data_IF_564929255346
#
_entry.id   IF_564929255346
#
_cell.length_a   1.000
_cell.length_b   1.000
_cell.length_c   1.000
_cell.angle_alpha   90.00
_cell.angle_beta   90.00
_cell.angle_gamma   90.00
#
_symmetry.space_group_name_H-M   'P 1'
#
loop_
_entity.id
_entity.type
_entity.pdbx_description
1 polymer ?
#
# COMPACT_ATOMS: atom_id res chain seq x y z
N UNK A 1 -16.75 10.78 -16.79
CA UNK A 1 -15.41 9.65 -16.26
C UNK A 1 -16.18 8.24 -16.66
N UNK A 2 -14.62 7.37 -16.91
CA UNK A 2 -14.92 6.03 -17.15
C UNK A 2 -15.08 5.10 -16.24
N UNK A 3 -16.18 4.24 -16.48
CA UNK A 3 -16.43 3.06 -15.27
C UNK A 3 -15.20 2.66 -14.71
N UNK A 4 -14.99 3.26 -13.67
CA UNK A 4 -13.91 2.73 -12.81
C UNK A 4 -14.48 1.45 -12.11
N UNK A 5 -13.44 0.43 -11.44
CA UNK A 5 -14.39 -0.85 -11.17
C UNK A 5 -13.31 -1.36 -9.87
N UNK A 6 -13.91 -1.87 -9.19
CA UNK A 6 -13.51 -2.30 -7.65
C UNK A 6 -14.67 -2.65 -6.71
N UNK A 7 -14.80 -3.18 -5.89
CA UNK A 7 -15.13 -3.71 -4.82
C UNK A 7 -15.97 -3.30 -3.75
N UNK A 8 -14.92 -2.26 -3.48
CA UNK A 8 -14.75 -0.90 -2.54
C UNK A 8 -15.59 0.08 -2.99
N UNK A 9 -15.59 0.32 -4.51
CA UNK A 9 -16.30 1.46 -4.96
C UNK A 9 -18.46 1.43 -4.40
N UNK A 10 -18.71 2.79 -4.34
CA UNK A 10 -20.21 2.68 -4.14
C UNK A 10 -20.35 3.78 -5.26
N UNK A 11 -22.08 3.77 -5.56
CA UNK A 11 -22.34 4.53 -6.55
C UNK A 11 -22.04 5.87 -6.91
N UNK A 12 -21.72 6.49 -5.26
CA UNK A 12 -21.07 8.30 -5.19
C UNK A 12 -19.34 7.70 -5.35
N UNK A 13 -18.80 8.47 -5.92
CA UNK A 13 -17.00 7.81 -6.21
C UNK A 13 -16.78 8.77 -4.83
N UNK A 14 -16.53 8.32 -3.67
CA UNK A 14 -15.78 8.42 -2.14
C UNK A 14 -14.50 7.86 -2.71
N UNK A 15 -13.69 8.64 -2.04
CA UNK A 15 -11.86 8.01 -1.93
C UNK A 15 -11.92 7.38 -1.14
N UNK A 16 -10.85 6.69 -0.61
CA UNK A 16 -10.52 5.82 0.38
C UNK A 16 -9.31 6.79 1.42
N UNK A 17 -9.03 6.76 2.53
CA UNK A 17 -7.47 7.10 3.02
C UNK A 17 -7.46 5.89 3.82
N UNK A 18 -6.25 5.35 3.76
CA UNK A 18 -5.67 4.00 4.38
C UNK A 18 -4.48 4.78 5.52
N UNK A 19 -4.65 4.07 6.73
CA UNK A 19 -3.49 3.41 7.55
C UNK A 19 -2.71 2.82 7.18
N UNK A 20 -1.14 2.71 7.27
CA UNK A 20 -0.08 1.53 7.48
C UNK A 20 -0.25 1.01 8.89
N UNK A 21 -0.99 -0.31 8.61
CA UNK A 21 -0.75 -1.08 9.35
C UNK A 21 -0.86 -1.07 11.01
N UNK A 22 -1.32 -0.28 11.47
CA UNK A 22 -1.34 -0.55 13.14
C UNK A 22 -2.49 1.34 13.64
N UNK A 23 -2.82 0.60 14.42
CA UNK A 23 -3.11 1.70 15.08
C UNK A 23 -2.40 2.15 16.22
N UNK A 24 -2.06 3.72 16.64
CA UNK A 24 -1.28 4.25 17.27
C UNK A 24 -1.47 4.48 19.05
N UNK A 25 -2.89 4.45 18.78
CA UNK A 25 -3.59 4.98 20.32
C UNK A 25 -5.14 3.69 21.00
N UNK A 26 -4.36 3.28 22.52
CA UNK A 26 -5.31 2.86 22.78
C UNK A 26 -7.14 3.49 22.71
N UNK A 27 -8.07 2.70 22.70
CA UNK A 27 -8.07 0.78 23.08
C UNK A 27 -7.68 0.06 22.18
N UNK A 28 -7.57 0.58 20.52
CA UNK A 28 -7.10 0.30 19.26
C UNK A 28 -5.93 -0.73 18.72
N UNK A 29 -5.00 -0.23 19.36
CA UNK A 29 -3.37 -0.54 19.76
C UNK A 29 -3.33 -1.93 20.10
N UNK A 30 -4.34 -2.59 20.65
CA UNK A 30 -4.78 -4.39 21.48
C UNK A 30 -4.96 -4.91 19.94
N UNK A 31 -5.40 -4.27 19.14
CA UNK A 31 -5.96 -4.51 17.51
C UNK A 31 -5.07 -5.01 16.33
N UNK A 32 -3.38 -4.72 17.15
CA UNK A 32 -2.53 -4.74 16.41
C UNK A 32 -1.75 -5.95 16.38
N UNK A 33 -0.64 -6.34 15.57
CA UNK A 33 -0.74 -7.61 15.04
C UNK A 33 1.03 -7.65 16.08
N UNK A 34 1.27 -9.02 16.08
CA UNK A 34 2.28 -9.05 16.23
C UNK A 34 3.45 -9.78 15.85
N UNK A 35 4.70 -10.06 15.85
CA UNK A 35 5.81 -10.38 15.04
C UNK A 35 6.21 -11.82 16.33
N UNK A 36 7.63 -12.24 15.70
CA UNK A 36 8.43 -13.14 16.39
C UNK A 36 9.79 -13.43 15.58
N UNK A 37 10.63 -13.12 16.30
CA UNK A 37 12.13 -13.36 15.42
C UNK A 37 12.49 -14.66 14.88
N UNK A 38 13.17 -14.92 13.64
CA UNK A 38 13.71 -16.01 12.93
C UNK A 38 14.37 -17.19 14.49
N UNK A 39 15.27 -16.34 15.00
CA UNK A 39 16.01 -17.14 15.57
C UNK A 39 14.89 -17.22 17.27
N UNK A 40 14.01 -17.12 17.24
CA UNK A 40 12.64 -17.40 18.56
C UNK A 40 11.89 -18.79 17.70
N UNK A 41 11.46 -18.19 16.37
CA UNK A 41 10.74 -19.65 15.73
C UNK A 41 12.00 -20.68 15.77
N UNK A 42 13.10 -20.68 15.07
CA UNK A 42 13.87 -21.83 14.64
C UNK A 42 13.98 -22.38 16.43
N UNK A 43 14.04 -21.91 17.34
CA UNK A 43 14.29 -22.61 18.93
C UNK A 43 12.75 -23.55 19.12
N UNK A 44 11.34 -22.99 18.59
CA UNK A 44 9.94 -23.44 18.47
C UNK A 44 9.31 -22.93 17.50
N UNK A 45 9.46 -23.98 16.93
CA UNK A 45 8.32 -23.86 15.64
C UNK A 45 6.99 -23.93 15.56
N UNK A 46 6.38 -23.70 16.89
CA UNK A 46 4.97 -23.76 17.09
C UNK A 46 4.84 -22.04 17.57
N UNK A 47 5.95 -21.10 18.05
CA UNK A 47 5.80 -19.63 18.36
C UNK A 47 5.17 -18.89 16.75
N UNK A 48 5.89 -18.92 15.54
CA UNK A 48 5.32 -18.50 14.53
C UNK A 48 3.57 -18.46 14.38
N UNK A 49 3.17 -19.89 14.34
CA UNK A 49 2.30 -20.43 13.74
C UNK A 49 1.32 -20.14 14.84
N UNK A 50 1.37 -20.13 16.51
CA UNK A 50 0.29 -19.67 17.17
C UNK A 50 0.14 -17.95 16.97
N UNK A 51 1.09 -17.36 16.64
CA UNK A 51 1.06 -15.63 16.05
C UNK A 51 0.59 -15.31 14.96
N UNK A 52 0.86 -16.64 13.89
CA UNK A 52 0.03 -16.04 12.72
C UNK A 52 -1.46 -16.44 12.94
N UNK A 53 -2.18 -17.26 13.56
CA UNK A 53 -3.46 -17.41 13.91
C UNK A 53 -3.90 -16.25 14.43
N UNK A 54 -2.74 -15.64 16.02
CA UNK A 54 -3.22 -14.43 16.32
C UNK A 54 -3.42 -13.40 15.32
N UNK A 55 -2.36 -13.20 14.44
CA UNK A 55 -2.20 -11.77 13.91
C UNK A 55 -3.68 -12.26 12.82
N UNK A 56 -4.09 -13.10 12.33
CA UNK A 56 -5.06 -13.57 11.26
C UNK A 56 -6.80 -12.95 11.69
N UNK A 57 -6.57 -13.51 13.65
CA UNK A 57 -8.14 -13.13 14.20
C UNK A 57 -7.46 -11.33 14.24
N UNK A 58 -6.41 -10.82 14.30
CA UNK A 58 -6.71 -9.32 14.66
C UNK A 58 -6.65 -8.84 13.26
N UNK A 59 -6.05 -9.06 12.25
CA UNK A 59 -6.90 -8.89 10.91
C UNK A 59 -8.43 -8.75 11.03
N UNK A 60 -8.99 -9.60 11.62
CA UNK A 60 -10.64 -9.69 11.60
C UNK A 60 -11.34 -8.60 12.62
N UNK A 61 -10.54 -8.23 13.47
CA UNK A 61 -11.15 -7.26 14.52
C UNK A 61 -10.88 -5.93 13.90
N UNK A 62 -9.39 -6.17 13.03
CA UNK A 62 -9.04 -4.48 12.43
C UNK A 62 -10.30 -4.26 11.42
N UNK A 63 -10.68 -4.97 10.46
CA UNK A 63 -11.31 -4.85 9.51
C UNK A 63 -13.43 -4.99 10.42
N UNK A 64 -13.15 -5.19 11.15
CA UNK A 64 -14.18 -5.29 11.73
C UNK A 64 -14.50 -3.88 12.36
N UNK A 65 -13.70 -3.42 13.10
CA UNK A 65 -13.70 -1.58 13.17
C UNK A 65 -13.72 -0.71 12.20
N UNK A 66 -12.86 -0.97 10.90
CA UNK A 66 -13.32 -0.26 10.46
C UNK A 66 -14.46 -0.33 9.17
N UNK A 67 -15.72 -1.50 9.01
CA UNK A 67 -16.67 -1.45 8.57
C UNK A 67 -17.80 -0.27 9.32
N UNK A 68 -17.40 -0.41 10.41
CA UNK A 68 -18.38 0.77 11.27
C UNK A 68 -17.60 2.46 10.91
N UNK A 69 -16.45 2.32 10.19
CA UNK A 69 -16.41 3.70 9.72
C UNK A 69 -17.17 4.32 8.64
N UNK A 70 -16.78 5.86 8.69
CA UNK A 70 -17.15 6.09 7.45
C UNK A 70 -16.44 5.59 6.01
N UNK A 71 -17.47 5.87 5.09
CA UNK A 71 -16.64 4.77 3.70
C UNK A 71 -14.99 5.18 3.60
N UNK A 72 -15.09 6.55 3.41
CA UNK A 72 -13.52 7.24 3.10
C UNK A 72 -12.73 6.64 3.82
N UNK A 73 -12.99 5.99 5.17
CA UNK A 73 -11.91 5.92 6.12
C UNK A 73 -11.67 3.97 5.99
N UNK A 74 -12.09 3.58 5.01
CA UNK A 74 -12.37 2.27 4.56
C UNK A 74 -11.23 1.64 3.66
N UNK A 75 -9.68 1.74 4.17
CA UNK A 75 -8.96 1.52 3.04
C UNK A 75 -7.99 0.65 4.31
N UNK A 76 -7.12 0.05 4.19
CA UNK A 76 -6.05 -0.67 5.14
C UNK A 76 -5.26 -1.03 4.15
N UNK A 77 -3.63 -1.26 4.77
CA UNK A 77 -2.61 -2.11 4.67
C UNK A 77 -2.62 -2.91 5.43
N UNK A 78 -2.67 -4.65 5.02
CA UNK A 78 -2.12 -5.47 6.06
C UNK A 78 -0.99 -5.59 6.11
N UNK A 79 -0.55 -5.56 6.98
CA UNK A 79 0.98 -5.85 8.02
C UNK A 79 1.24 -7.24 7.14
N UNK A 80 2.55 -6.96 6.48
CA UNK A 80 3.80 -7.74 6.09
C UNK A 80 4.01 -9.07 7.13
N UNK A 81 4.15 -8.79 8.67
CA UNK A 81 4.35 -9.75 9.30
C UNK A 81 3.12 -10.90 9.77
N UNK A 82 2.23 -10.58 9.23
CA UNK A 82 0.55 -11.31 9.27
C UNK A 82 1.01 -13.17 9.75
N UNK A 83 2.19 -13.43 9.12
CA UNK A 83 2.54 -14.57 9.32
C UNK A 83 3.91 -14.44 9.52
N UNK A 84 4.36 -14.46 10.54
CA UNK A 84 5.85 -14.51 10.95
C UNK A 84 7.00 -15.53 10.96
N UNK A 85 8.02 -15.78 9.58
CA UNK A 85 8.91 -16.70 9.26
C UNK A 85 8.24 -16.84 8.41
N UNK A 86 6.83 -17.26 7.84
CA UNK A 86 6.69 -17.39 6.48
C UNK A 86 7.04 -18.02 5.29
N UNK A 87 8.04 -17.92 4.79
CA UNK A 87 9.14 -17.73 3.86
C UNK A 87 10.68 -18.00 4.81
N UNK A 88 10.88 -18.32 5.46
CA UNK A 88 11.46 -19.27 6.05
C UNK A 88 11.45 -20.51 5.99
N UNK A 89 12.63 -21.15 5.21
CA UNK A 89 12.39 -22.44 4.88
C UNK A 89 12.64 -23.87 6.07
N UNK A 90 13.22 -23.05 6.84
CA UNK A 90 12.67 -24.58 7.80
C UNK A 90 11.66 -24.11 9.08
N UNK A 91 10.65 -22.82 8.91
CA UNK A 91 9.94 -22.62 9.34
C UNK A 91 8.69 -23.07 8.19
N UNK A 92 8.08 -22.44 7.31
CA UNK A 92 7.55 -22.63 6.24
C UNK A 92 6.41 -24.01 6.22
N UNK A 93 7.49 -25.22 6.16
CA UNK A 93 6.40 -26.71 6.16
C UNK A 93 5.63 -26.76 7.40
N UNK A 94 5.98 -26.20 8.57
CA UNK A 94 4.99 -26.41 9.82
C UNK A 94 3.81 -25.57 9.42
N UNK A 95 3.57 -24.87 8.50
CA UNK A 95 2.15 -23.78 8.20
C UNK A 95 1.43 -24.96 7.74
N UNK A 96 1.61 -25.87 7.12
CA UNK A 96 0.74 -26.68 6.58
C UNK A 96 -0.29 -27.11 7.77
N UNK A 97 0.30 -27.43 8.92
CA UNK A 97 -0.53 -27.79 10.18
C UNK A 97 -2.12 -27.00 10.67
N UNK A 98 -2.18 -25.32 10.45
CA UNK A 98 -2.72 -24.71 10.93
C UNK A 98 -3.22 -24.17 9.37
N UNK A 99 -2.82 -24.42 8.16
CA UNK A 99 -3.69 -23.89 6.52
C UNK A 99 -4.95 -23.69 6.65
N UNK A 100 -5.71 -24.34 6.98
CA UNK A 100 -6.84 -24.61 7.21
C UNK A 100 -7.80 -23.75 8.02
N UNK A 101 -7.24 -23.35 9.53
CA UNK A 101 -7.45 -22.42 10.10
C UNK A 101 -7.38 -20.98 9.96
N UNK A 102 -6.26 -20.75 8.93
CA UNK A 102 -5.68 -19.44 8.55
C UNK A 102 -7.02 -18.98 7.36
N UNK A 103 -7.21 -20.14 6.78
CA UNK A 103 -7.92 -19.79 5.16
C UNK A 103 -9.60 -19.75 5.77
N UNK A 104 -9.90 -20.48 6.94
CA UNK A 104 -11.41 -19.76 7.61
C UNK A 104 -11.21 -18.53 8.03
N UNK A 105 -10.35 -18.34 8.80
CA UNK A 105 -10.18 -16.90 9.45
C UNK A 105 -10.03 -16.05 8.17
N UNK A 106 -8.90 -15.73 7.22
CA UNK A 106 -9.12 -15.11 6.00
C UNK A 106 -9.75 -14.59 5.35
N UNK A 107 -10.92 -15.89 5.10
CA UNK A 107 -12.05 -16.09 4.45
C UNK A 107 -13.52 -15.09 4.90
N UNK A 108 -13.12 -15.42 6.43
CA UNK A 108 -13.88 -14.29 7.23
C UNK A 108 -13.71 -13.08 6.85
N UNK A 109 -12.71 -12.65 7.04
CA UNK A 109 -12.04 -11.40 6.69
C UNK A 109 -12.26 -10.68 5.03
N UNK A 110 -12.18 -11.44 5.09
CA UNK A 110 -12.26 -10.94 3.16
C UNK A 110 -13.97 -10.89 2.44
N UNK A 111 -14.23 -11.71 3.10
CA UNK A 111 -16.47 -11.35 3.05
C UNK A 111 -16.36 -10.47 3.63
N UNK A 112 -15.51 -10.10 4.66
CA UNK A 112 -16.29 -8.81 5.59
C UNK A 112 -15.65 -7.39 5.25
N UNK A 113 -14.07 -7.34 4.14
CA UNK A 113 -13.54 -6.73 3.41
C UNK A 113 -14.95 -6.37 2.59
N UNK A 114 -15.08 -7.43 1.73
CA UNK A 114 -16.03 -6.78 0.55
C UNK A 114 -17.35 -5.91 0.84
N UNK A 115 -18.22 -6.89 1.62
CA UNK A 115 -19.30 -6.39 1.81
C UNK A 115 -19.43 -5.22 2.86
N UNK A 116 -18.40 -4.98 3.46
CA UNK A 116 -18.46 -3.81 3.85
C UNK A 116 -17.56 -2.52 3.06
N UNK A 117 -17.04 -3.05 1.85
CA UNK A 117 -16.52 -2.05 0.69
C UNK A 117 -15.12 -1.56 1.39
N UNK A 118 -13.98 -2.26 2.49
CA UNK A 118 -13.16 -2.26 2.49
C UNK A 118 -12.04 -2.58 1.95
N UNK A 119 -11.19 -1.07 1.33
CA UNK A 119 -9.85 -1.23 0.13
C UNK A 119 -9.13 -1.74 0.41
N UNK A 120 -7.83 -3.30 0.19
CA UNK A 120 -7.26 -3.68 1.06
C UNK A 120 -5.83 -3.52 -0.11
N UNK A 121 -4.49 -3.51 0.64
CA UNK A 121 -3.18 -3.33 0.03
C UNK A 121 -2.04 -4.12 1.09
N UNK A 122 -0.99 -4.72 0.60
CA UNK A 122 0.02 -5.43 1.70
C UNK A 122 1.39 -3.94 0.82
N UNK A 123 2.40 -4.36 1.70
CA UNK A 123 3.34 -4.17 1.24
C UNK A 123 4.83 -4.58 2.33
N UNK A 124 5.14 -5.50 0.68
CA UNK A 124 5.86 -6.27 1.19
C UNK A 124 7.94 -5.64 1.54
N UNK A 125 8.21 -6.56 2.44
CA UNK A 125 9.32 -5.37 2.96
C UNK A 125 10.98 -4.83 2.27
N UNK A 126 11.69 -4.24 2.22
CA UNK A 126 12.63 -3.71 1.67
C UNK A 126 13.89 -4.71 0.39
N UNK A 127 13.58 -5.74 0.90
CA UNK A 127 14.25 -6.40 0.81
C UNK A 127 13.73 -7.77 -0.60
N UNK A 128 12.80 -7.29 -0.96
CA UNK A 128 11.88 -7.91 -2.56
C UNK A 128 11.73 -7.04 -3.15
N UNK A 129 12.94 -7.34 -3.97
CA UNK A 129 13.68 -7.06 -4.77
C UNK A 129 13.39 -7.29 -6.65
N UNK A 130 12.93 -7.51 -7.34
CA UNK A 130 12.64 -8.20 -8.71
C UNK A 130 13.85 -7.58 -9.55
N UNK A 131 14.13 -6.50 -9.51
CA UNK A 131 15.48 -5.62 -10.36
C UNK A 131 16.37 -6.13 -9.90
N UNK A 132 16.58 -7.17 -8.53
CA UNK A 132 18.23 -7.58 -8.48
C UNK A 132 19.32 -8.41 -9.00
N UNK A 133 20.59 -8.12 -9.59
CA UNK A 133 21.09 -9.34 -10.08
C UNK A 133 21.75 -9.72 -9.41
N UNK A 134 20.94 -10.31 -8.30
CA UNK A 134 21.41 -11.63 -7.39
C UNK A 134 20.36 -12.56 -7.54
N UNK A 135 20.55 -13.97 -8.49
CA UNK A 135 19.77 -14.87 -8.49
C UNK A 135 18.93 -14.99 -6.84
N UNK A 136 19.50 -15.77 -5.85
CA UNK A 136 19.09 -15.73 -4.38
C UNK A 136 18.09 -14.66 -4.11
N UNK A 137 18.10 -13.29 -4.27
CA UNK A 137 17.36 -12.72 -4.10
C UNK A 137 16.18 -12.46 -4.49
N UNK A 138 16.53 -12.74 -6.58
CA UNK A 138 15.06 -12.59 -7.30
C UNK A 138 14.32 -14.09 -6.75
N UNK A 139 14.59 -14.95 -6.14
CA UNK A 139 13.94 -16.29 -5.53
C UNK A 139 13.40 -16.13 -4.44
N UNK A 140 14.10 -15.37 -3.43
CA UNK A 140 13.49 -14.93 -2.33
C UNK A 140 12.21 -13.88 -2.64
N UNK A 141 12.38 -12.61 -3.13
CA UNK A 141 11.55 -11.85 -3.78
C UNK A 141 10.28 -12.69 -4.44
N UNK A 142 10.23 -13.50 -5.42
CA UNK A 142 9.78 -14.36 -6.03
C UNK A 142 8.54 -14.93 -4.41
N UNK A 143 9.13 -15.41 -3.71
CA UNK A 143 8.42 -16.37 -2.42
C UNK A 143 7.71 -14.95 -1.88
N UNK A 144 8.21 -14.37 -1.17
CA UNK A 144 7.95 -13.07 -0.86
C UNK A 144 6.40 -12.75 -1.73
N UNK A 145 6.34 -12.15 -2.79
CA UNK A 145 5.40 -11.74 -3.22
C UNK A 145 4.39 -13.22 -3.36
N UNK A 146 4.64 -14.69 -3.88
CA UNK A 146 3.76 -14.96 -3.82
C UNK A 146 3.28 -15.44 -2.08
N UNK A 147 3.77 -15.25 -1.52
CA UNK A 147 3.28 -15.05 0.38
C UNK A 147 2.24 -13.95 0.36
N UNK A 148 2.40 -12.40 0.04
CA UNK A 148 1.70 -11.86 -0.08
C UNK A 148 0.35 -12.17 -0.78
N UNK A 149 0.66 -12.49 -2.25
CA UNK A 149 -0.94 -13.17 -2.38
C UNK A 149 -1.25 -14.43 -2.11
N UNK A 150 -1.06 -15.13 -1.69
CA UNK A 150 -1.79 -16.03 -1.20
C UNK A 150 -2.53 -15.55 -0.14
N UNK A 151 -2.24 -14.70 0.90
CA UNK A 151 -3.42 -13.72 1.65
C UNK A 151 -4.34 -13.39 1.00
N UNK A 152 -4.32 -12.53 0.20
CA UNK A 152 -5.33 -12.05 -0.51
C UNK A 152 -6.33 -13.44 -1.63
N UNK A 153 -5.50 -14.23 -1.90
CA UNK A 153 -6.44 -15.36 -2.48
C UNK A 153 -7.15 -16.03 -1.77
N UNK A 154 -7.01 -16.11 -0.07
CA UNK A 154 -7.36 -16.96 0.80
C UNK A 154 -8.78 -16.13 1.81
N UNK A 155 -8.41 -14.50 1.02
CA UNK A 155 -9.11 -13.92 1.49
C UNK A 155 -10.65 -13.64 0.50
N UNK A 156 -10.33 -14.33 -1.07
CA UNK A 156 -11.33 -14.07 -1.74
C UNK A 156 -11.21 -12.97 -2.74
N UNK A 157 -10.14 -12.53 -2.50
CA UNK A 157 -9.87 -11.06 -3.04
C UNK A 157 -9.63 -10.83 -4.45
N UNK A 158 -9.96 -10.57 -5.49
CA UNK A 158 -9.75 -10.41 -6.65
C UNK A 158 -8.66 -9.75 -7.20
N UNK A 159 -7.55 -10.73 -7.89
CA UNK A 159 -6.44 -10.24 -8.33
C UNK A 159 -5.79 -8.88 -8.44
N UNK A 160 -7.01 -8.34 -9.34
CA UNK A 160 -7.09 -7.00 -9.72
C UNK A 160 -7.05 -6.06 -9.28
N UNK A 161 -7.82 -6.36 -7.87
CA UNK A 161 -8.33 -5.44 -6.43
C UNK A 161 -7.43 -5.57 -5.85
N UNK A 162 -6.77 -6.99 -5.28
CA UNK A 162 -5.85 -6.37 -4.47
C UNK A 162 -4.43 -5.51 -5.06
N UNK A 163 -3.70 -4.86 -3.87
CA UNK A 163 -2.35 -4.79 -3.94
C UNK A 163 -1.35 -5.01 -3.61
N UNK A 164 -0.18 -5.40 -4.08
CA UNK A 164 0.98 -5.67 -3.47
C UNK A 164 1.65 -4.51 -3.70
N UNK A 165 2.27 -3.93 -2.85
CA UNK A 165 3.01 -2.83 -3.49
C UNK A 165 4.60 -2.80 -3.15
N UNK A 166 5.48 -2.79 -4.31
CA UNK A 166 6.69 -2.74 -3.81
C UNK A 166 7.76 -1.55 -4.23
N UNK A 167 8.91 -1.57 -3.58
CA UNK A 167 9.75 -0.06 -4.71
C UNK A 167 10.49 -0.44 -5.89
N UNK A 168 10.41 0.37 -6.68
CA UNK A 168 11.55 -0.27 -7.84
C UNK A 168 12.92 -0.13 -7.76
N UNK A 169 13.73 -1.45 -7.25
CA UNK A 169 14.81 -1.36 -6.54
C UNK A 169 16.09 -2.27 -7.74
N UNK A 170 17.66 -1.85 -7.20
CA UNK A 170 18.30 -2.88 -7.74
C UNK A 170 19.28 -1.97 -8.64
N UNK A 171 19.53 -0.80 -8.37
CA UNK A 171 20.47 -0.15 -9.57
C UNK A 171 21.99 -0.57 -9.50
N UNK A 172 22.09 -1.14 -8.25
CA UNK A 172 24.00 -1.43 -8.54
C UNK A 172 25.20 -1.38 -8.65
N UNK A 173 24.79 0.44 -8.94
CA UNK A 173 25.86 1.02 -9.68
C UNK A 173 25.62 1.34 -11.00
N UNK A 174 25.02 0.65 -12.17
CA UNK A 174 24.70 0.48 -13.09
C UNK A 174 23.49 1.46 -13.81
N UNK A 175 22.93 1.24 -14.90
CA UNK A 175 21.78 1.97 -15.64
C UNK A 175 20.56 1.92 -15.05
N UNK A 176 19.59 2.90 -14.74
CA UNK A 176 18.82 2.50 -14.36
C UNK A 176 17.33 1.72 -15.04
N UNK A 177 17.59 1.31 -16.10
CA UNK A 177 17.41 0.77 -17.76
C UNK A 177 17.37 -0.92 -17.07
N UNK A 178 18.65 -0.69 -17.21
CA UNK A 178 19.20 -2.35 -16.13
C UNK A 178 18.65 -2.98 -15.48
N UNK A 179 17.62 -2.28 -14.08
CA UNK A 179 17.21 -2.94 -13.27
C UNK A 179 16.11 -3.08 -13.46
N UNK A 180 15.14 -2.25 -14.66
CA UNK A 180 14.26 -2.21 -15.22
C UNK A 180 13.79 -3.12 -16.18
N UNK A 181 14.97 -3.74 -16.81
CA UNK A 181 15.19 -4.74 -17.77
C UNK A 181 15.12 -6.12 -17.05
N UNK A 182 16.22 -5.93 -15.85
CA UNK A 182 15.72 -7.34 -14.81
C UNK A 182 14.47 -7.45 -14.68
N UNK A 183 14.09 -6.29 -13.97
CA UNK A 183 12.53 -6.73 -13.31
C UNK A 183 11.46 -6.82 -14.22
N UNK A 184 11.64 -6.59 -15.12
CA UNK A 184 10.61 -7.06 -16.70
C UNK A 184 10.65 -8.42 -16.46
N UNK A 185 11.87 -9.17 -16.66
CA UNK A 185 12.23 -10.57 -16.91
C UNK A 185 11.80 -10.95 -15.94
N UNK A 186 11.95 -10.85 -14.89
CA UNK A 186 11.48 -11.35 -13.29
C UNK A 186 10.41 -11.44 -13.49
N UNK A 187 9.86 -10.37 -13.36
CA UNK A 187 8.49 -10.53 -13.20
C UNK A 187 7.63 -11.63 -14.08
N UNK A 188 8.14 -12.01 -14.92
CA UNK A 188 7.77 -13.25 -15.78
C UNK A 188 7.69 -14.55 -14.87
N UNK A 189 8.02 -14.68 -13.43
CA UNK A 189 8.26 -15.92 -12.86
C UNK A 189 6.64 -15.77 -11.99
N UNK A 190 6.58 -14.87 -11.80
CA UNK A 190 5.28 -14.20 -11.11
C UNK A 190 3.83 -15.19 -11.95
N UNK A 191 3.20 -15.75 -10.46
CA UNK A 191 1.71 -16.36 -10.91
C UNK A 191 0.80 -15.58 -11.57
N UNK A 192 0.00 -15.55 -12.40
CA UNK A 192 -1.07 -14.77 -12.87
C UNK A 192 -2.09 -13.43 -11.81
N UNK A 193 -2.15 -14.41 -10.76
CA UNK A 193 -2.59 -13.71 -9.56
C UNK A 193 -1.74 -12.72 -8.80
N UNK A 194 -0.43 -12.85 -8.79
CA UNK A 194 0.77 -11.97 -8.29
C UNK A 194 1.21 -11.09 -9.12
N UNK A 195 0.93 -11.19 -10.41
CA UNK A 195 1.29 -9.94 -11.52
C UNK A 195 0.30 -9.38 -11.61
N UNK A 196 -1.29 -10.15 -11.32
CA UNK A 196 -2.22 -8.73 -11.46
C UNK A 196 -2.10 -7.97 -10.39
N UNK A 197 -1.92 -8.47 -9.11
CA UNK A 197 -1.86 -7.62 -7.89
C UNK A 197 -0.67 -6.92 -7.58
N UNK A 198 0.05 -7.28 -8.32
CA UNK A 198 1.54 -6.53 -8.06
C UNK A 198 1.39 -4.71 -8.69
N UNK A 199 1.96 -3.68 -7.55
CA UNK A 199 2.15 -2.70 -7.82
C UNK A 199 3.46 -2.13 -7.89
N UNK A 200 4.11 -1.54 -8.13
CA UNK A 200 5.76 -0.32 -8.43
C UNK A 200 5.77 0.86 -7.96
N UNK A 201 6.65 1.18 -6.92
CA UNK A 201 6.52 2.17 -6.25
C UNK A 201 7.92 3.23 -6.40
N UNK A 202 7.88 4.49 -6.80
CA UNK A 202 8.79 5.07 -7.23
C UNK A 202 9.37 5.54 -5.76
N UNK A 203 11.17 5.44 -5.55
CA UNK A 203 12.14 5.49 -4.39
C UNK A 203 12.49 7.51 -3.98
N UNK A 204 12.44 7.56 -3.05
CA UNK A 204 12.93 8.96 -2.42
C UNK A 204 14.34 9.24 -2.45
N UNK A 205 15.37 8.64 -2.49
CA UNK A 205 16.88 8.64 -3.28
C UNK A 205 17.15 9.42 -4.32
N UNK A 206 17.43 10.15 -4.89
CA UNK A 206 17.97 11.24 -5.78
C UNK A 206 18.85 10.34 -6.80
N UNK A 207 19.54 9.48 -6.38
CA UNK A 207 20.23 8.72 -7.59
C UNK A 207 19.28 6.94 -7.87
N UNK A 208 18.15 6.77 -7.21
CA UNK A 208 16.88 5.78 -7.22
C UNK A 208 16.36 6.00 -8.32
N UNK A 209 15.12 5.22 -8.34
CA UNK A 209 14.15 5.40 -9.45
C UNK A 209 13.10 6.10 -9.43
N UNK A 210 13.01 7.46 -10.16
CA UNK A 210 11.65 8.23 -9.64
C UNK A 210 10.67 7.55 -10.38
N UNK A 211 9.02 8.45 -10.71
CA UNK A 211 8.06 8.15 -11.19
C UNK A 211 8.37 8.07 -12.95
N UNK A 212 9.17 8.58 -13.82
CA UNK A 212 9.59 8.40 -14.66
C UNK A 212 10.03 6.57 -15.45
N UNK A 213 10.90 6.33 -14.23
CA UNK A 213 11.49 4.62 -14.41
C UNK A 213 10.37 3.59 -14.09
N UNK A 214 9.33 4.21 -13.14
CA UNK A 214 8.15 2.95 -12.56
C UNK A 214 7.14 3.06 -14.41
N UNK A 215 7.20 4.26 -14.46
CA UNK A 215 5.92 4.53 -16.28
C UNK A 215 6.28 4.17 -16.60
N UNK A 216 8.21 3.80 -17.12
CA UNK A 216 8.88 3.53 -18.58
C UNK A 216 8.69 1.79 -17.88
N UNK A 217 9.08 1.03 -16.82
CA UNK A 217 9.10 -0.78 -16.64
C UNK A 217 7.30 -0.80 -17.23
N UNK A 218 6.21 0.19 -16.45
CA UNK A 218 4.87 0.13 -17.26
C UNK A 218 4.36 0.12 -18.71
N UNK A 219 5.33 0.88 -19.31
CA UNK A 219 5.52 0.61 -20.52
C UNK A 219 5.69 -0.64 -21.32
N UNK A 220 6.71 -1.31 -20.47
CA UNK A 220 7.01 -2.78 -21.15
C UNK A 220 6.48 -3.61 -20.70
N UNK A 221 5.90 -3.76 -20.00
CA UNK A 221 5.06 -5.44 -18.48
C UNK A 221 3.61 -4.33 -18.04
N UNK A 222 2.55 -5.03 -18.03
CA UNK A 222 1.23 -4.53 -17.27
C UNK A 222 0.85 -4.67 -15.81
N UNK A 223 1.91 -4.09 -15.42
CA UNK A 223 2.29 -3.64 -13.94
C UNK A 223 1.60 -1.71 -13.72
N UNK A 224 0.95 -1.79 -12.65
CA UNK A 224 0.53 -0.22 -12.24
C UNK A 224 1.25 0.14 -11.37
N UNK A 225 1.31 1.49 -11.77
CA UNK A 225 2.17 2.12 -10.62
C UNK A 225 1.53 2.76 -9.60
N UNK A 226 2.73 2.71 -8.61
CA UNK A 226 1.79 3.26 -7.10
C UNK A 226 2.81 5.00 -7.02
N UNK A 227 1.77 5.69 -7.35
CA UNK A 227 3.09 7.10 -7.05
C UNK A 227 2.77 7.68 -5.68
N UNK A 228 4.17 7.38 -4.91
CA UNK A 228 4.71 8.65 -3.85
C UNK A 228 4.59 9.84 -4.01
N UNK A 229 3.87 10.73 -3.56
CA UNK A 229 4.33 11.83 -4.16
C UNK A 229 5.34 12.66 -3.05
N UNK A 230 5.65 11.99 -1.68
CA UNK A 230 6.63 12.44 -0.88
C UNK A 230 8.05 12.02 -1.28
N UNK A 231 8.19 10.66 -1.71
CA UNK A 231 9.14 10.24 -2.66
C UNK A 231 9.84 11.18 -3.97
N UNK A 232 9.42 11.60 -4.43
CA UNK A 232 8.72 12.25 -5.95
C UNK A 232 9.94 13.78 -5.17
N UNK A 233 9.27 13.70 -3.86
CA UNK A 233 9.74 15.18 -3.74
C UNK A 233 11.05 15.31 -3.53
N UNK A 234 11.37 14.03 -2.52
CA UNK A 234 12.61 13.93 -1.87
C UNK A 234 13.53 13.72 -2.90
N UNK A 235 13.14 13.03 -4.31
CA UNK A 235 14.47 12.58 -5.09
C UNK A 235 14.44 13.79 -5.74
N UNK A 236 13.80 14.58 -5.90
CA UNK A 236 14.05 16.08 -6.60
C UNK A 236 14.44 17.18 -5.58
N UNK A 237 15.18 16.74 -4.44
CA UNK A 237 15.53 17.25 -3.54
C UNK A 237 15.36 18.79 -2.44
N UNK A 238 13.31 18.52 -2.84
CA UNK A 238 12.58 19.78 -2.32
C UNK A 238 12.47 20.70 -3.26
N UNK A 239 12.41 20.26 -4.55
CA UNK A 239 12.36 21.45 -5.60
C UNK A 239 11.36 21.21 -6.69
N UNK A 240 10.59 20.37 -6.14
CA UNK A 240 9.39 19.78 -6.99
C UNK A 240 8.26 18.95 -6.60
N UNK A 241 7.28 19.34 -6.94
CA UNK A 241 6.01 18.63 -6.46
C UNK A 241 5.20 18.14 -7.88
N UNK A 242 4.63 16.91 -7.38
CA UNK A 242 3.61 16.52 -8.50
C UNK A 242 2.33 16.73 -7.52
N UNK A 243 1.39 17.45 -8.37
CA UNK A 243 -0.44 17.84 -8.44
C UNK A 243 -0.88 17.19 -9.48
N UNK A 244 -2.38 17.59 -9.08
CA UNK A 244 -3.10 16.42 -10.08
C UNK A 244 -3.71 16.99 -11.84
N UNK A 245 -2.28 18.08 -11.77
CA UNK A 245 -2.61 18.71 -13.28
C UNK A 245 -0.95 18.16 -13.72
N UNK A 246 -0.56 17.56 -12.99
CA UNK A 246 1.17 16.87 -13.01
C UNK A 246 1.23 16.07 -14.34
N UNK A 247 2.09 15.94 -15.48
CA UNK A 247 1.84 15.10 -16.56
C UNK A 247 2.17 13.62 -16.08
N UNK A 248 3.08 13.30 -15.30
CA UNK A 248 3.03 12.13 -14.58
C UNK A 248 1.78 11.39 -13.50
N UNK A 249 1.16 12.30 -13.37
CA UNK A 249 0.11 12.66 -12.15
C UNK A 249 -1.01 11.81 -13.43
N UNK A 250 -1.29 12.21 -14.38
CA UNK A 250 -2.34 11.60 -16.06
C UNK A 250 -1.74 10.46 -16.30
N UNK A 251 0.11 9.83 -16.41
CA UNK A 251 0.13 8.94 -17.06
C UNK A 251 -0.12 8.29 -16.13
N UNK A 252 0.51 8.13 -14.43
CA UNK A 252 0.11 7.15 -13.79
C UNK A 252 -1.64 6.65 -13.47
N UNK A 253 -2.24 7.56 -13.76
CA UNK A 253 -3.79 7.03 -13.74
C UNK A 253 -4.07 5.56 -14.65
N UNK A 254 -3.04 5.89 -16.24
CA UNK A 254 -3.73 5.48 -16.68
C UNK A 254 -3.01 3.87 -16.62
N UNK A 255 -2.15 3.83 -15.74
CA UNK A 255 -1.31 2.45 -15.38
C UNK A 255 -2.54 1.36 -14.73
N UNK A 256 -3.68 2.44 -14.05
CA UNK A 256 -4.22 1.64 -13.43
C UNK A 256 -6.07 1.27 -13.97
N UNK A 257 -5.90 1.50 -15.26
CA UNK A 257 -7.60 1.30 -15.85
C UNK A 257 -7.76 0.01 -15.70
N UNK A 258 -9.07 -0.56 -15.51
CA UNK A 258 -9.99 0.05 -15.05
C UNK A 258 -10.28 0.26 -13.43
N UNK A 259 -9.84 -0.01 -12.76
CA UNK A 259 -9.43 -0.08 -11.28
C UNK A 259 -8.95 1.19 -10.78
N UNK A 260 -9.53 1.66 -10.11
CA UNK A 260 -9.82 2.97 -8.81
C UNK A 260 -7.99 2.87 -8.43
N UNK A 261 -7.55 4.05 -8.88
CA UNK A 261 -6.23 4.07 -8.49
C UNK A 261 -6.05 4.42 -6.99
N UNK A 262 -4.67 3.73 -6.56
CA UNK A 262 -4.07 4.31 -5.12
C UNK A 262 -2.72 4.80 -5.19
N UNK A 263 -2.26 5.79 -4.79
CA UNK A 263 -1.19 6.18 -3.94
C UNK A 263 -0.16 6.44 -3.00
N UNK A 264 0.12 6.83 -2.18
CA UNK A 264 1.47 7.02 -1.10
C UNK A 264 1.17 8.45 -1.22
N UNK A 265 1.32 8.88 0.39
CA UNK A 265 1.33 10.52 0.88
C UNK A 265 1.69 10.20 2.05
N UNK A 266 2.88 11.17 2.23
CA UNK A 266 3.49 11.15 3.29
C UNK A 266 3.91 12.85 3.54
N UNK A 267 4.90 13.09 4.28
CA UNK A 267 5.49 14.52 4.52
C UNK A 267 6.53 14.64 5.33
N UNK A 268 7.72 15.57 4.68
CA UNK A 268 9.49 15.19 5.88
C UNK A 268 8.80 15.82 7.30
N UNK A 269 9.16 15.05 8.15
CA UNK A 269 9.92 15.42 9.49
C UNK A 269 9.74 16.80 9.92
N UNK A 270 9.38 17.91 10.62
CA UNK A 270 9.45 19.18 10.76
C UNK A 270 10.76 18.47 11.79
N UNK A 271 12.18 19.41 11.37
CA UNK A 271 13.02 19.78 12.09
C UNK A 271 13.70 17.94 12.21
N UNK A 272 13.80 17.27 10.80
CA UNK A 272 14.64 16.43 10.95
C UNK A 272 15.82 17.08 9.83
N UNK A 273 17.25 16.23 10.37
CA UNK A 273 18.14 16.31 8.76
C UNK A 273 17.79 15.62 8.06
N UNK A 274 16.71 14.49 7.89
CA UNK A 274 16.50 13.71 6.45
C UNK A 274 15.45 14.24 5.88
N UNK A 275 15.26 14.57 4.76
CA UNK A 275 14.27 14.97 4.11
C UNK A 275 12.87 13.64 3.87
N UNK A 276 13.22 12.41 3.81
CA UNK A 276 12.89 11.17 3.76
C UNK A 276 12.11 10.68 4.72
N UNK A 277 12.70 11.22 6.15
CA UNK A 277 11.73 10.82 7.34
C UNK A 277 10.05 11.25 7.66
N UNK A 278 9.07 10.41 8.05
CA UNK A 278 8.27 10.98 7.57
C UNK A 278 7.55 11.36 9.07
N UNK A 279 6.70 12.36 8.58
CA UNK A 279 6.19 13.16 9.94
C UNK A 279 5.52 12.36 10.41
N UNK A 280 5.17 13.09 11.63
CA UNK A 280 4.00 12.26 12.56
C UNK A 280 2.39 12.41 11.95
N UNK A 281 2.01 13.79 11.66
CA UNK A 281 1.06 14.09 10.96
C UNK A 281 1.43 15.05 9.83
N UNK A 282 0.28 15.40 8.84
CA UNK A 282 0.28 16.31 7.71
C UNK A 282 0.44 17.38 8.53
N UNK A 283 1.54 18.49 8.47
CA UNK A 283 1.33 19.97 9.20
C UNK A 283 1.44 20.82 8.50
N UNK A 284 1.56 20.87 7.25
CA UNK A 284 1.89 21.40 6.05
C UNK A 284 0.18 21.85 5.14
N UNK A 285 0.06 23.32 5.34
CA UNK A 285 -1.08 23.26 4.82
C UNK A 285 -1.47 22.77 3.24
N UNK A 286 -0.19 23.67 2.63
CA UNK A 286 0.35 23.33 1.25
C UNK A 286 0.23 21.72 0.95
N UNK A 287 1.00 20.83 1.41
CA UNK A 287 1.02 19.74 1.20
C UNK A 287 -0.53 18.62 1.26
N UNK A 288 -1.27 19.08 2.38
CA UNK A 288 -2.51 19.08 2.61
C UNK A 288 -3.48 19.45 1.27
N UNK A 289 -3.58 20.51 1.23
CA UNK A 289 -4.21 20.86 -0.20
C UNK A 289 -3.92 20.43 -1.01
N UNK A 290 -2.99 20.26 -1.75
CA UNK A 290 -2.54 19.58 -2.75
C UNK A 290 -3.07 18.03 -3.20
N UNK A 291 -3.17 17.70 -1.84
CA UNK A 291 -4.22 15.90 -1.98
C UNK A 291 -5.54 16.33 -2.44
N UNK A 292 -6.34 17.13 -1.86
CA UNK A 292 -7.85 17.51 -1.80
C UNK A 292 -8.07 16.86 -3.46
N UNK A 293 -7.38 17.86 -4.30
CA UNK A 293 -8.30 17.66 -6.11
C UNK A 293 -7.80 16.17 -6.68
N UNK A 294 -6.32 15.82 -5.62
CA UNK A 294 -6.04 14.58 -6.07
C UNK A 294 -7.20 13.76 -5.77
N UNK A 295 -7.70 13.46 -4.59
CA UNK A 295 -9.29 12.39 -4.33
C UNK A 295 -10.33 12.32 -4.84
N UNK A 296 -10.85 13.25 -5.95
CA UNK A 296 -11.35 13.11 -7.02
C UNK A 296 -10.77 11.16 -8.02
N UNK A 297 -9.94 11.22 -8.27
CA UNK A 297 -8.91 10.00 -9.10
C UNK A 297 -8.48 9.13 -8.13
N UNK A 298 -7.99 9.37 -7.48
CA UNK A 298 -7.28 8.31 -6.07
C UNK A 298 -8.00 8.19 -4.97
N UNK A 299 -7.25 6.97 -4.61
CA UNK A 299 -7.25 6.79 -3.05
C UNK A 299 -5.94 7.01 -2.46
N UNK A 300 -5.80 7.65 -1.17
CA UNK A 300 -4.57 7.71 -0.83
C UNK A 300 -4.10 6.72 0.90
N UNK A 301 -2.86 6.04 0.64
CA UNK A 301 -2.41 5.61 1.82
C UNK A 301 -1.70 6.67 2.55
N UNK A 302 -1.68 7.01 3.75
CA UNK A 302 -1.31 8.07 4.35
C UNK A 302 -0.30 7.20 5.13
N UNK A 303 0.74 7.47 4.77
CA UNK A 303 2.02 6.94 5.57
C UNK A 303 2.63 8.32 6.57
N UNK A 304 1.64 8.29 7.65
CA UNK A 304 2.27 9.06 8.54
C UNK A 304 3.03 8.09 9.86
N UNK A 305 3.78 8.73 11.06
CA UNK A 305 3.84 8.01 12.04
C UNK A 305 2.59 8.12 12.84
N UNK A 306 1.96 8.81 12.79
CA UNK A 306 0.77 8.95 13.92
C UNK A 306 -0.31 8.06 13.12
N UNK A 307 -0.21 7.43 12.44
CA UNK A 307 -1.22 6.06 11.91
C UNK A 307 -2.45 6.36 11.86
N UNK A 308 -3.37 5.41 12.35
CA UNK A 308 -4.99 5.97 12.12
C UNK A 308 -5.43 7.14 12.78
N UNK A 309 -4.39 8.21 13.95
CA UNK A 309 -4.75 9.31 14.43
C UNK A 309 -4.67 10.51 12.84
N UNK A 310 -3.22 10.33 12.39
CA UNK A 310 -2.89 11.18 11.25
C UNK A 310 -3.73 11.12 10.31
N UNK A 311 -4.40 10.41 9.48
CA UNK A 311 -5.25 9.56 8.63
C UNK A 311 -6.79 10.32 8.92
N UNK A 312 -7.33 9.73 10.64
CA UNK A 312 -8.22 10.67 11.06
C UNK A 312 -8.21 12.60 10.85
N UNK A 313 -7.12 12.60 11.59
CA UNK A 313 -6.87 14.33 11.49
C UNK A 313 -6.94 14.77 9.80
N UNK A 314 -6.73 14.06 8.77
CA UNK A 314 -6.36 14.89 7.45
C UNK A 314 -7.65 14.83 6.96
N UNK A 315 -8.60 13.49 7.75
CA UNK A 315 -9.65 13.26 6.64
C UNK A 315 -10.73 14.62 7.25
N UNK A 316 -10.67 15.20 8.26
CA UNK A 316 -11.22 16.19 9.12
C UNK A 316 -11.30 17.27 8.28
N UNK A 317 -9.48 17.64 7.55
CA UNK A 317 -9.27 18.51 6.72
C UNK A 317 -9.41 18.66 6.00
N UNK A 318 -9.76 17.26 5.00
CA UNK A 318 -10.33 17.33 3.44
C UNK A 318 -11.73 17.34 3.88
N UNK A 319 -12.77 17.05 5.42
CA UNK A 319 -13.94 17.47 4.59
C UNK A 319 -14.48 19.25 4.96
N UNK A 320 -13.43 20.22 6.27
CA UNK A 320 -13.84 20.91 6.11
C UNK A 320 -13.19 22.12 4.60
N UNK A 321 -12.20 21.30 4.13
CA UNK A 321 -12.01 21.76 2.60
C UNK A 321 -13.39 21.22 1.47
N UNK A 322 -13.87 20.41 1.54
CA UNK A 322 -15.11 20.16 0.74
C UNK A 322 -16.47 21.13 1.09
N UNK A 323 -16.72 21.34 2.38
CA UNK A 323 -17.76 22.21 2.92
C UNK A 323 -17.54 23.44 2.05
N UNK A 324 -16.34 24.35 2.38
CA UNK A 324 -16.08 25.56 1.88
C UNK A 324 -15.84 25.78 0.61
N UNK A 325 -15.41 24.33 -0.04
CA UNK A 325 -15.82 24.32 -1.53
C UNK A 325 -17.27 24.76 -2.20
N UNK A 326 -18.23 23.54 -1.63
CA UNK A 326 -19.23 23.56 -1.87
C UNK A 326 -20.13 24.99 -1.40
N UNK A 327 -19.51 25.13 -0.19
CA UNK A 327 -20.66 26.54 0.02
C UNK A 327 -19.99 28.01 -0.86
N UNK A 328 -18.49 28.30 -1.59
CA UNK A 328 -18.53 29.07 -2.47
C UNK A 328 -19.22 28.64 -3.90
N UNK A 329 -19.33 27.53 -4.00
CA UNK A 329 -20.09 27.38 -5.25
C UNK A 329 -21.88 27.98 -5.31
N UNK A 330 -22.16 27.55 -3.65
CA UNK A 330 -23.66 28.13 -3.97
C UNK A 330 -23.85 29.90 -3.68
N UNK A 331 -22.55 30.00 -3.33
CA UNK A 331 -22.86 31.91 -3.48
C UNK A 331 -22.45 32.52 -4.56
N UNK A 332 -21.68 31.82 -5.28
CA UNK A 332 -21.65 32.35 -7.07
C UNK A 332 -23.06 31.74 -7.82
N UNK A 333 -23.39 30.69 -7.05
CA UNK A 333 -25.06 30.74 -8.45
C UNK A 333 -26.16 31.26 -7.56
N UNK A 334 -25.51 31.99 -6.72
CA UNK A 334 -26.73 33.24 -5.71
C UNK A 334 -26.19 34.93 -6.55
N UNK A 335 -25.68 34.49 -7.22
CA UNK A 335 -25.14 36.06 -7.90
C UNK A 335 -25.18 35.99 -9.33
#
# INVERSE_FOLDING_TARGET
MTNLTGYWLSEKPTYRLATCCMFDKPPLDKMNMGTTTKTSALSNSRKPLDKAIYNANKLLEQLTYLSTQPEELRYWRISSEIFPCYTVKEINPYYAEIEETLRDILGRAGKLAISSRIRLSSHPGQFTVLGSNRADVVTNSIEDLHYHAQIFKWMGIPAREAIINIHLQGLYGGKHIDGINRFATNYQYLDDYTQKALTVENEDKPNGYDIEHTLELASKIPIRCMLDVHHYYCHRKGESYITHTHPYFKEFLKTWYPIRPAMHKSQSKIGSSRMNEHSDEFHDEFFSSIAVPMLEYTDIECELKNKWTGVQNFYKYVKEEEELIGESLRLKTLN
#
